data_IF_558847664430
#
_entry.id   IF_558847664430
#
_cell.length_a   1.000
_cell.length_b   1.000
_cell.length_c   1.000
_cell.angle_alpha   90.00
_cell.angle_beta   90.00
_cell.angle_gamma   90.00
#
_symmetry.space_group_name_H-M   'P 1'
#
loop_
_entity.id
_entity.type
_entity.pdbx_description
1 polymer ?
#
# COMPACT_ATOMS: atom_id res chain seq x y z
N UNK A 1 -12.09 -51.28 -0.16
CA UNK A 1 -12.28 -49.82 0.74
C UNK A 1 -10.63 -49.95 1.28
N UNK A 2 -9.92 -49.09 1.22
CA UNK A 2 -9.84 -47.44 1.42
C UNK A 2 -8.68 -47.21 0.55
N UNK A 3 -8.63 -46.04 -0.65
CA UNK A 3 -7.86 -45.29 -0.84
C UNK A 3 -8.26 -44.37 -0.98
N UNK A 4 -7.86 -42.97 -0.19
CA UNK A 4 -7.21 -41.99 0.12
C UNK A 4 -6.34 -41.68 0.73
N UNK A 5 -5.00 -41.08 0.35
CA UNK A 5 -4.74 -39.84 -0.88
C UNK A 5 -3.73 -39.30 0.25
N UNK A 6 -2.62 -39.06 0.21
CA UNK A 6 -1.33 -38.17 0.35
C UNK A 6 -1.62 -37.22 -0.50
N UNK A 7 -1.80 -35.50 -0.20
CA UNK A 7 -2.04 -34.66 -0.86
C UNK A 7 -0.32 -34.07 -0.68
N UNK A 8 0.11 -34.13 -1.21
CA UNK A 8 1.84 -33.16 -0.86
C UNK A 8 1.73 -31.96 -2.29
N UNK A 9 1.69 -30.87 -1.83
CA UNK A 9 1.80 -29.71 -3.35
C UNK A 9 2.23 -28.15 -2.26
N UNK A 10 3.36 -27.98 -2.25
CA UNK A 10 3.48 -26.45 -2.58
C UNK A 10 4.23 -26.65 -3.38
N UNK A 11 3.80 -26.01 -4.61
CA UNK A 11 4.38 -26.04 -6.16
C UNK A 11 5.42 -25.10 -5.79
N UNK A 12 6.95 -25.46 -6.94
CA UNK A 12 7.51 -24.37 -7.16
C UNK A 12 7.21 -23.53 -7.58
N UNK A 13 7.69 -22.19 -6.91
CA UNK A 13 7.14 -20.88 -7.90
C UNK A 13 8.47 -20.53 -8.39
N UNK A 14 8.86 -21.33 -9.18
CA UNK A 14 9.75 -20.32 -10.50
C UNK A 14 8.85 -19.88 -11.46
N UNK A 15 8.69 -18.70 -11.12
CA UNK A 15 8.31 -17.41 -12.33
C UNK A 15 8.80 -16.67 -12.40
N UNK A 16 9.91 -16.88 -13.47
CA UNK A 16 10.64 -15.92 -14.05
C UNK A 16 9.53 -14.84 -14.54
N UNK A 17 9.14 -13.43 -13.96
CA UNK A 17 8.53 -12.70 -14.19
C UNK A 17 9.51 -11.71 -14.86
N UNK A 18 9.60 -11.30 -16.38
CA UNK A 18 10.08 -9.91 -17.38
C UNK A 18 10.36 -9.26 -16.26
N UNK A 19 11.85 -8.41 -16.38
CA UNK A 19 12.22 -7.22 -16.06
C UNK A 19 10.94 -6.02 -15.79
N UNK A 20 10.38 -6.38 -14.87
CA UNK A 20 8.97 -5.13 -14.90
C UNK A 20 10.23 -4.30 -13.91
N UNK A 21 10.67 -3.03 -14.71
CA UNK A 21 11.48 -2.23 -13.87
C UNK A 21 10.38 -1.65 -12.79
N UNK A 22 10.86 -1.99 -11.75
CA UNK A 22 10.29 -1.78 -10.41
C UNK A 22 11.37 -0.52 -9.84
N UNK A 23 9.85 0.95 -10.10
CA UNK A 23 11.22 1.91 -9.74
C UNK A 23 10.56 2.64 -8.21
N UNK A 24 11.56 2.32 -7.51
CA UNK A 24 11.37 3.02 -5.87
C UNK A 24 10.90 4.43 -6.18
N UNK A 25 10.02 4.92 -5.68
CA UNK A 25 9.70 6.29 -5.47
C UNK A 25 9.53 6.28 -3.50
N UNK A 26 9.73 7.69 -3.29
CA UNK A 26 9.91 7.99 -2.02
C UNK A 26 9.73 9.12 -1.61
N UNK A 27 8.36 9.69 -0.84
CA UNK A 27 8.05 10.59 0.08
C UNK A 27 8.12 11.06 1.02
N UNK A 28 7.74 11.61 1.30
CA UNK A 28 7.87 12.40 3.07
C UNK A 28 6.88 13.43 3.04
N UNK A 29 5.53 13.44 3.87
CA UNK A 29 4.95 14.37 3.60
C UNK A 29 4.66 15.18 5.39
N UNK A 30 4.90 16.29 5.93
CA UNK A 30 5.20 16.72 6.84
C UNK A 30 3.40 17.41 6.81
N UNK A 31 2.72 16.72 7.84
CA UNK A 31 1.33 17.37 8.31
C UNK A 31 1.59 18.52 9.58
N UNK A 32 0.46 19.67 9.04
CA UNK A 32 0.07 20.52 9.71
C UNK A 32 -0.65 19.73 11.47
N UNK A 33 0.37 19.89 12.63
CA UNK A 33 0.21 19.11 13.91
C UNK A 33 1.46 18.41 14.17
N UNK A 34 2.45 18.76 13.60
CA UNK A 34 4.07 17.90 14.24
C UNK A 34 4.40 16.72 13.70
N UNK A 35 3.16 15.99 12.92
CA UNK A 35 3.45 14.55 12.43
C UNK A 35 4.19 14.53 11.08
N UNK A 36 4.74 13.11 10.88
CA UNK A 36 5.55 13.09 9.75
C UNK A 36 5.28 11.66 8.97
N UNK A 37 4.61 12.08 7.89
CA UNK A 37 4.47 10.68 6.68
C UNK A 37 5.39 10.10 6.22
N UNK A 38 6.02 9.37 5.89
CA UNK A 38 7.49 8.84 5.02
C UNK A 38 6.13 7.26 3.93
N UNK A 39 5.96 7.46 2.95
CA UNK A 39 5.49 6.75 1.68
C UNK A 39 6.54 6.14 0.89
N UNK A 40 7.17 4.96 1.27
CA UNK A 40 7.45 4.34 -0.43
C UNK A 40 7.00 3.50 -0.90
N UNK A 41 6.89 4.26 -2.07
CA UNK A 41 6.11 3.45 -3.02
C UNK A 41 6.98 2.66 -4.38
N UNK A 42 6.70 1.49 -4.88
CA UNK A 42 7.56 1.01 -5.65
C UNK A 42 6.22 0.85 -6.65
N UNK A 43 6.65 1.79 -7.88
CA UNK A 43 5.89 1.33 -9.09
C UNK A 43 6.21 0.63 -10.20
N UNK A 44 5.31 -0.14 -11.02
CA UNK A 44 5.46 -1.30 -11.56
C UNK A 44 4.91 -0.54 -13.17
N UNK A 45 5.75 -0.48 -14.10
CA UNK A 45 5.22 0.16 -15.62
C UNK A 45 4.33 1.57 -14.95
N UNK A 46 2.91 1.73 -15.12
CA UNK A 46 1.73 2.45 -14.91
C UNK A 46 0.75 2.68 -13.47
N UNK A 47 1.59 1.54 -12.06
CA UNK A 47 0.39 0.68 -11.48
C UNK A 47 1.68 0.76 -9.98
N UNK A 48 0.64 0.61 -9.27
CA UNK A 48 1.47 0.67 -7.66
C UNK A 48 1.78 -0.94 -7.92
N UNK A 49 2.97 -1.38 -7.78
CA UNK A 49 3.49 -3.14 -7.34
C UNK A 49 3.03 -2.86 -5.93
N UNK A 50 3.99 -2.12 -5.03
CA UNK A 50 3.91 -2.49 -3.30
C UNK A 50 3.78 -0.75 -2.92
N UNK A 51 3.39 -0.58 -1.73
CA UNK A 51 3.43 0.54 -0.85
C UNK A 51 3.52 0.15 0.48
N UNK A 52 4.31 1.37 0.95
CA UNK A 52 5.07 1.17 2.30
C UNK A 52 4.30 2.66 2.84
N UNK A 53 3.98 2.71 3.66
CA UNK A 53 3.34 3.82 4.72
C UNK A 53 3.67 3.66 6.35
N UNK A 54 4.69 4.28 6.65
CA UNK A 54 5.47 4.57 7.89
C UNK A 54 5.30 6.11 7.96
N UNK A 55 5.79 6.41 9.60
CA UNK A 55 5.41 7.35 10.23
C UNK A 55 5.33 7.76 11.45
N UNK A 56 5.11 9.46 11.72
CA UNK A 56 4.02 9.10 13.00
C UNK A 56 2.54 9.07 13.42
N UNK A 57 1.95 8.34 12.53
CA UNK A 57 0.61 8.12 12.62
C UNK A 57 0.13 7.30 13.35
N UNK A 58 -0.91 6.68 13.93
CA UNK A 58 -1.54 5.89 14.52
C UNK A 58 -3.07 5.45 13.68
N UNK A 59 -2.85 3.92 13.37
CA UNK A 59 -3.83 3.62 12.53
C UNK A 59 -4.46 2.29 14.04
N UNK A 60 -5.57 2.40 14.51
CA UNK A 60 -6.07 1.35 15.74
C UNK A 60 -7.06 0.57 14.55
N UNK A 61 -7.48 -0.57 14.69
CA UNK A 61 -6.49 -1.67 15.16
C UNK A 61 -5.33 -1.28 14.31
N UNK A 62 -3.94 -2.20 14.38
CA UNK A 62 -2.98 -1.87 13.57
C UNK A 62 -2.91 -2.92 12.37
N UNK A 63 -3.13 -3.81 12.78
CA UNK A 63 -3.65 -5.07 11.60
C UNK A 63 -4.05 -4.18 9.71
N UNK A 64 -4.63 -2.82 10.16
CA UNK A 64 -5.37 -2.33 8.79
C UNK A 64 -4.34 -1.98 8.44
N UNK A 65 -3.31 -1.40 8.74
CA UNK A 65 -2.31 -0.71 7.87
C UNK A 65 -1.53 -1.70 6.74
N UNK A 66 -1.33 -2.54 7.46
CA UNK A 66 -1.26 -3.84 6.42
C UNK A 66 -2.12 -4.51 5.33
N UNK A 67 -3.42 -4.14 5.62
CA UNK A 67 -4.47 -4.97 4.94
C UNK A 67 -4.65 -3.55 3.33
N UNK A 68 -4.65 -1.89 4.53
CA UNK A 68 -4.75 -1.23 3.80
C UNK A 68 -4.00 -1.04 2.25
N UNK A 69 -2.34 -1.45 2.58
CA UNK A 69 -1.37 -1.07 1.75
C UNK A 69 -1.58 -2.17 0.65
N UNK A 70 -1.92 -3.23 1.33
CA UNK A 70 -2.62 -4.41 0.42
C UNK A 70 -3.54 -4.28 -0.94
N UNK A 71 -4.77 -3.31 -0.60
CA UNK A 71 -5.98 -2.65 -0.88
C UNK A 71 -5.08 -1.87 -2.10
N UNK A 72 -4.45 -1.23 -1.68
CA UNK A 72 -3.28 -0.22 -2.67
C UNK A 72 -2.61 -1.11 -3.56
N UNK A 73 -2.23 -1.99 -3.35
CA UNK A 73 -1.39 -2.20 -4.55
C UNK A 73 -2.32 -2.79 -5.45
N UNK A 74 -1.41 -2.52 -6.71
CA UNK A 74 -2.31 -2.51 -8.19
C UNK A 74 -3.60 -1.55 -8.63
N UNK A 75 -3.54 -0.58 -7.62
CA UNK A 75 -3.86 0.70 -8.09
C UNK A 75 -3.45 1.70 -8.85
N UNK A 76 -4.48 2.43 -9.59
CA UNK A 76 -3.55 3.19 -10.26
C UNK A 76 -3.10 4.76 -9.32
N UNK A 77 -1.78 5.59 -9.22
CA UNK A 77 -1.11 6.26 -8.62
C UNK A 77 -1.83 7.76 -8.85
N UNK A 78 -3.11 7.52 -8.48
CA UNK A 78 -3.82 8.71 -8.69
C UNK A 78 -4.33 9.46 -7.04
N UNK A 79 -4.42 10.97 -7.09
CA UNK A 79 -5.00 10.95 -5.50
C UNK A 79 -6.34 10.95 -5.65
N UNK A 80 -7.32 10.89 -6.06
CA UNK A 80 -9.01 11.05 -5.86
C UNK A 80 -9.16 9.71 -5.73
N UNK A 81 -8.59 8.65 -6.13
CA UNK A 81 -8.70 7.16 -6.27
C UNK A 81 -8.31 6.51 -4.90
N UNK A 82 -6.73 6.50 -4.86
CA UNK A 82 -6.40 6.77 -3.51
C UNK A 82 -7.11 7.14 -2.09
N UNK A 83 -7.55 9.05 -1.99
CA UNK A 83 -7.99 9.29 -1.23
C UNK A 83 -9.14 8.55 -0.44
N UNK A 84 -10.01 8.68 -1.92
CA UNK A 84 -11.57 7.67 -1.72
C UNK A 84 -11.39 6.37 -0.88
N UNK A 85 -10.03 5.23 -1.52
CA UNK A 85 -10.08 4.07 -1.19
C UNK A 85 -9.74 3.98 0.25
N UNK A 86 -8.49 4.86 0.90
CA UNK A 86 -8.17 4.82 1.85
C UNK A 86 -9.77 5.69 2.64
N UNK A 87 -10.35 6.31 2.43
CA UNK A 87 -11.18 6.98 3.09
C UNK A 87 -12.25 5.77 3.63
N UNK A 88 -13.10 4.48 2.52
CA UNK A 88 -13.87 4.13 2.13
C UNK A 88 -13.63 2.54 3.30
N UNK A 89 -12.12 2.50 3.18
CA UNK A 89 -11.49 1.54 3.95
C UNK A 89 -11.17 2.10 5.38
N UNK A 90 -11.07 2.85 5.57
CA UNK A 90 -11.38 3.20 7.11
C UNK A 90 -12.96 3.23 7.89
N UNK A 91 -13.51 4.03 6.50
CA UNK A 91 -15.25 3.87 7.13
C UNK A 91 -15.79 2.10 7.16
N UNK A 92 -15.63 1.99 6.64
CA UNK A 92 -15.81 0.10 6.19
C UNK A 92 -15.37 -0.80 7.32
N UNK A 93 -14.05 -0.84 7.73
CA UNK A 93 -13.59 -1.49 8.85
C UNK A 93 -13.20 -0.56 10.42
N UNK A 94 -14.04 0.81 10.12
CA UNK A 94 -14.22 1.19 11.42
C UNK A 94 -12.51 1.73 12.05
N UNK A 95 -11.74 1.85 11.38
CA UNK A 95 -10.58 2.29 11.49
C UNK A 95 -10.22 3.73 12.38
N UNK A 96 -9.50 3.76 13.19
CA UNK A 96 -9.20 5.33 13.99
C UNK A 96 -8.22 5.19 13.67
N UNK A 97 -7.88 6.45 12.36
CA UNK A 97 -6.79 6.93 11.99
C UNK A 97 -6.09 8.53 12.97
N UNK A 98 -5.24 8.73 13.58
CA UNK A 98 -5.47 9.50 14.20
C UNK A 98 -3.39 9.86 13.63
N UNK A 99 -3.93 11.86 13.52
CA UNK A 99 -2.52 12.12 13.00
C UNK A 99 -2.71 11.91 11.39
N UNK A 100 -2.83 11.78 11.05
CA UNK A 100 -2.69 11.77 9.12
C UNK A 100 -4.54 11.39 8.59
N UNK A 101 -4.90 12.50 7.56
CA UNK A 101 -5.96 12.22 7.02
C UNK A 101 -5.66 11.50 5.89
N UNK A 102 -7.10 10.38 5.17
CA UNK A 102 -6.75 9.94 4.07
C UNK A 102 -6.11 10.36 2.75
N UNK A 103 -6.49 12.22 2.88
CA UNK A 103 -6.16 12.59 1.62
C UNK A 103 -4.31 13.12 2.20
N UNK A 104 -3.83 13.27 3.13
CA UNK A 104 -2.22 13.37 3.46
C UNK A 104 -1.10 12.03 2.89
N UNK A 105 -2.24 10.64 2.93
CA UNK A 105 -1.54 10.07 2.81
C UNK A 105 -2.15 9.55 1.02
N UNK A 106 -2.54 9.67 0.46
CA UNK A 106 -3.25 9.61 -1.44
C UNK A 106 -2.03 10.91 -2.08
N UNK A 107 -1.98 12.16 -1.41
CA UNK A 107 -1.21 13.02 -2.22
C UNK A 107 0.48 12.81 -1.83
N UNK A 108 0.79 11.80 -0.36
CA UNK A 108 2.20 11.38 -0.02
C UNK A 108 2.44 10.19 -1.10
N UNK A 109 1.31 9.67 -1.61
CA UNK A 109 1.52 8.50 -2.45
C UNK A 109 1.82 9.37 -3.79
N UNK A 110 1.03 9.81 -4.01
CA UNK A 110 1.18 10.54 -5.81
C UNK A 110 2.40 11.14 -5.50
N UNK A 111 2.98 12.13 -4.85
CA UNK A 111 4.36 12.45 -4.59
C UNK A 111 5.21 11.73 -4.75
N UNK A 112 5.67 10.23 -4.03
CA UNK A 112 6.26 9.28 -4.13
C UNK A 112 6.21 8.04 -5.37
N UNK A 113 5.19 8.32 -6.34
CA UNK A 113 4.72 7.66 -7.97
C UNK A 113 5.73 8.73 -8.94
N UNK A 114 5.24 10.22 -8.48
CA UNK A 114 5.96 11.27 -9.80
C UNK A 114 7.51 11.51 -9.27
N UNK A 115 8.08 11.17 -7.88
CA UNK A 115 9.76 11.09 -7.48
C UNK A 115 9.88 9.78 -8.31
N UNK A 116 10.56 9.92 -9.85
CA UNK A 116 11.56 9.42 -10.13
C UNK A 116 13.02 9.80 -10.04
N UNK A 117 13.07 8.98 -8.96
CA UNK A 117 14.78 9.28 -8.23
C UNK A 117 15.72 9.38 -9.78
#
# INVERSE_FOLDING_TARGET
>A
MSLRKKGGVSHKSCFLKHLAVERLGKAQYKIEGGKLIKVQLVKNDNSIGKVKITGDFFLHPEHLIEDLEKTLEGLRIENDVLAQHIADFIQTHGATLLGAAPEDFAKCIVMAGENDG
#
